data_IF_544017275351
#
_entry.id   IF_544017275351
#
_cell.length_a   1.000
_cell.length_b   1.000
_cell.length_c   1.000
_cell.angle_alpha   90.00
_cell.angle_beta   90.00
_cell.angle_gamma   90.00
#
_symmetry.space_group_name_H-M   'P 1'
#
loop_
_entity.id
_entity.type
_entity.pdbx_description
1 polymer ?
#
# COMPACT_ATOMS: atom_id res chain seq x y z
N UNK A 1 -5.73 -1.30 21.68
CA UNK A 1 -6.33 -0.97 20.81
C UNK A 1 -5.60 -0.73 19.60
N UNK A 2 -6.18 -1.37 18.74
CA UNK A 2 -5.46 -0.97 16.90
C UNK A 2 -6.56 0.15 15.99
N UNK A 3 -6.39 0.85 15.61
CA UNK A 3 -7.17 1.75 14.44
C UNK A 3 -6.26 1.91 13.22
N UNK A 4 -7.09 1.19 12.04
CA UNK A 4 -6.51 0.87 10.69
C UNK A 4 -7.66 1.85 10.01
N UNK A 5 -6.69 2.73 9.51
CA UNK A 5 -7.57 3.92 8.54
C UNK A 5 -6.67 4.27 7.23
N UNK A 6 -7.64 4.12 6.26
CA UNK A 6 -6.67 4.61 5.02
C UNK A 6 -6.05 3.49 4.49
N UNK A 7 -5.94 2.45 5.00
CA UNK A 7 -4.51 1.42 4.39
C UNK A 7 -5.09 -0.21 4.66
N UNK A 8 -4.43 -0.71 4.53
CA UNK A 8 -4.96 -2.08 4.08
C UNK A 8 -3.23 -2.91 4.53
N UNK A 9 -3.22 -2.79 5.94
CA UNK A 9 -1.92 -3.42 6.39
C UNK A 9 -1.75 -4.84 5.95
N UNK A 10 -2.70 -5.53 6.36
CA UNK A 10 -2.78 -7.48 5.84
C UNK A 10 -2.08 -7.44 4.19
N UNK A 11 -1.74 -6.98 3.26
CA UNK A 11 -1.53 -6.80 2.06
C UNK A 11 -0.23 -5.64 1.48
N UNK A 12 -0.36 -4.56 2.52
CA UNK A 12 0.61 -3.57 2.17
C UNK A 12 2.00 -3.14 3.11
N UNK A 13 1.88 -4.04 4.31
CA UNK A 13 3.64 -4.19 5.12
C UNK A 13 4.18 -5.45 4.44
N UNK A 14 5.67 -4.88 4.91
CA UNK A 14 6.39 -6.39 5.37
C UNK A 14 6.07 -7.08 6.15
N UNK A 15 6.68 -8.04 5.89
CA UNK A 15 6.53 -9.62 6.74
C UNK A 15 4.93 -9.91 6.96
N UNK A 16 4.35 -9.63 5.96
CA UNK A 16 3.10 -10.46 5.81
C UNK A 16 2.40 -10.88 6.78
N UNK A 17 3.55 -12.37 7.28
CA UNK A 17 2.96 -13.44 8.13
C UNK A 17 3.32 -12.64 9.42
N UNK A 18 3.55 -11.70 9.88
CA UNK A 18 3.97 -11.13 11.23
C UNK A 18 2.77 -10.07 11.66
N UNK A 19 2.47 -9.69 10.56
CA UNK A 19 1.21 -8.46 10.62
C UNK A 19 -0.22 -9.19 10.44
N UNK A 20 -0.64 -10.39 9.91
CA UNK A 20 -1.05 -11.52 10.08
C UNK A 20 -1.73 -12.23 11.81
N UNK A 21 -0.18 -12.34 12.32
CA UNK A 21 -0.27 -12.84 13.56
C UNK A 21 -0.36 -11.66 14.42
N UNK A 22 -0.11 -10.61 14.21
CA UNK A 22 -0.03 -9.25 15.32
C UNK A 22 -1.68 -9.15 14.91
N UNK A 23 -2.59 -8.92 13.85
CA UNK A 23 -4.32 -8.99 13.65
C UNK A 23 -4.94 -9.99 13.98
N UNK A 24 -4.02 -10.99 14.52
CA UNK A 24 -4.93 -12.45 15.19
C UNK A 24 -5.23 -12.42 16.57
N UNK A 25 -4.27 -11.86 16.62
CA UNK A 25 -4.40 -11.65 18.49
C UNK A 25 -5.82 -11.08 19.30
N UNK A 26 -6.31 -12.29 20.09
CA UNK A 26 -7.48 -12.48 21.25
C UNK A 26 -7.49 -10.68 21.82
N UNK A 27 -6.11 -10.78 22.43
CA UNK A 27 -5.66 -9.00 23.04
C UNK A 27 -5.66 -7.93 22.58
N UNK A 28 -5.76 -8.23 21.16
CA UNK A 28 -5.82 -6.28 19.99
C UNK A 28 -7.43 -6.77 19.81
N UNK A 29 -7.92 -5.86 19.87
CA UNK A 29 -9.39 -4.80 20.13
C UNK A 29 -8.80 -4.05 18.62
N UNK A 30 -9.73 -4.35 17.45
CA UNK A 30 -8.82 -3.57 15.87
C UNK A 30 -10.35 -3.01 15.16
N UNK A 31 -10.18 -2.11 15.19
CA UNK A 31 -11.00 -0.93 14.37
C UNK A 31 -10.81 -0.95 13.18
N UNK A 32 -11.34 -1.22 12.10
CA UNK A 32 -10.95 -1.20 10.70
C UNK A 32 -11.85 0.23 10.18
N UNK A 33 -11.71 1.13 9.24
CA UNK A 33 -12.06 2.52 8.61
C UNK A 33 -11.79 2.67 7.04
N UNK A 34 -12.69 1.81 6.69
CA UNK A 34 -12.19 1.88 5.05
C UNK A 34 -13.32 1.52 4.28
N UNK A 35 -13.39 2.16 2.59
CA UNK A 35 -14.60 2.20 1.68
C UNK A 35 -14.77 1.02 1.50
N UNK A 36 -14.13 -0.55 1.35
CA UNK A 36 -14.30 -2.07 1.25
C UNK A 36 -13.87 -2.78 2.05
N UNK A 37 -14.42 -3.86 2.16
CA UNK A 37 -13.90 -5.01 3.30
C UNK A 37 -12.58 -5.41 2.76
N UNK A 38 -11.74 -4.76 3.40
CA UNK A 38 -10.27 -5.06 3.04
C UNK A 38 -9.45 -6.52 3.24
N UNK A 39 -8.62 -6.66 3.22
CA UNK A 39 -8.27 -8.48 3.99
C UNK A 39 -7.89 -7.83 5.42
N UNK A 40 -7.36 -6.21 5.68
CA UNK A 40 -7.49 -5.99 7.17
C UNK A 40 -8.67 -6.30 7.67
N UNK A 41 -9.31 -5.63 7.21
CA UNK A 41 -10.68 -5.31 7.73
C UNK A 41 -11.36 -6.77 8.18
N UNK A 42 -11.25 -8.07 7.53
CA UNK A 42 -11.66 -9.24 8.29
C UNK A 42 -11.06 -10.11 9.36
N UNK A 43 -9.65 -9.04 9.63
CA UNK A 43 -9.68 -8.91 11.23
C UNK A 43 -10.01 -8.12 12.00
N UNK A 44 -11.11 -7.16 11.77
CA UNK A 44 -11.37 -6.12 12.80
C UNK A 44 -12.90 -6.58 13.68
N UNK A 45 -12.38 -6.19 14.80
CA UNK A 45 -13.43 -6.49 15.76
C UNK A 45 -14.80 -5.23 15.14
N UNK A 46 -14.38 -4.50 14.45
CA UNK A 46 -15.42 -3.00 14.27
C UNK A 46 -14.80 -3.04 13.27
N UNK A 47 -15.46 -2.89 11.80
CA UNK A 47 -15.41 -2.43 10.25
C UNK A 47 -16.77 -1.13 10.40
N UNK A 48 -15.97 0.48 10.65
CA UNK A 48 -16.76 1.67 9.97
C UNK A 48 -16.81 1.69 8.33
N UNK A 49 -17.81 2.20 7.71
CA UNK A 49 -17.75 2.35 6.20
C UNK A 49 -17.27 3.68 6.40
N UNK A 50 -16.12 4.06 5.13
CA UNK A 50 -15.81 5.50 4.89
C UNK A 50 -16.60 5.60 3.48
N UNK A 51 -16.70 6.82 3.19
CA UNK A 51 -17.14 7.88 2.12
C UNK A 51 -15.45 7.81 0.99
N UNK A 52 -16.38 7.30 -0.49
CA UNK A 52 -15.50 7.74 -1.39
C UNK A 52 -14.89 9.13 -1.70
N UNK A 53 -14.24 9.15 -2.59
CA UNK A 53 -13.47 10.63 -3.13
C UNK A 53 -15.49 10.85 -4.00
N UNK A 54 -16.15 10.01 -4.49
CA UNK A 54 -17.39 10.48 -5.25
C UNK A 54 -18.19 11.42 -4.06
N UNK A 55 -18.42 10.70 -3.11
CA UNK A 55 -19.25 11.05 -1.68
C UNK A 55 -19.01 12.15 -0.74
N UNK A 56 -17.70 12.61 -0.77
CA UNK A 56 -17.40 13.81 0.08
C UNK A 56 -16.67 14.91 -0.67
N UNK A 57 -16.52 16.01 0.51
CA UNK A 57 -15.93 17.20 -0.19
C UNK A 57 -14.75 16.97 -0.15
N UNK A 58 -13.36 17.07 -0.49
CA UNK A 58 -12.02 17.23 -0.15
C UNK A 58 -10.94 18.79 -1.04
N UNK A 59 -9.76 18.33 -0.66
CA UNK A 59 -9.22 19.61 -1.85
C UNK A 59 -7.94 18.55 -2.28
N UNK A 60 -8.00 18.61 -4.03
CA UNK A 60 -7.25 17.85 -4.67
C UNK A 60 -6.12 18.66 -4.72
N UNK A 61 -4.72 17.94 -4.36
CA UNK A 61 -3.65 18.63 -4.73
C UNK A 61 -2.80 17.43 -6.05
N UNK A 62 -3.23 17.91 -7.35
CA UNK A 62 -2.48 17.21 -8.55
C UNK A 62 -1.48 16.41 -8.13
N UNK A 63 -0.86 15.43 -8.78
CA UNK A 63 0.35 14.85 -9.03
C UNK A 63 1.46 15.15 -10.11
N UNK A 64 2.30 15.93 -10.11
CA UNK A 64 2.91 15.76 -11.93
C UNK A 64 2.08 17.77 -12.39
N UNK A 65 1.30 18.20 -11.41
CA UNK A 65 0.93 19.52 -11.77
C UNK A 65 0.99 20.15 -10.43
N UNK A 66 0.81 21.59 -10.78
CA UNK A 66 0.89 22.72 -9.41
C UNK A 66 -0.51 23.24 -9.25
N UNK A 67 -1.56 22.42 -9.17
CA UNK A 67 -3.20 22.83 -9.40
C UNK A 67 -3.94 22.17 -7.90
N UNK A 68 -4.36 23.12 -7.10
CA UNK A 68 -5.30 22.80 -6.31
C UNK A 68 -6.75 22.63 -7.22
N UNK A 69 -7.68 21.43 -6.51
CA UNK A 69 -9.01 21.49 -6.65
C UNK A 69 -9.80 21.19 -5.92
N UNK A 70 -10.66 21.86 -5.59
CA UNK A 70 -12.07 21.48 -4.92
C UNK A 70 -12.61 20.17 -5.76
N UNK A 71 -12.80 19.75 -4.58
CA UNK A 71 -13.49 18.00 -5.18
C UNK A 71 -14.81 18.69 -4.14
N UNK A 72 -16.03 18.12 -5.31
CA UNK A 72 -17.25 17.62 -4.47
C UNK A 72 -17.84 16.67 -4.47
N UNK A 73 -18.79 16.03 -3.50
CA UNK A 73 -19.48 14.85 -4.07
C UNK A 73 -20.16 14.69 -5.40
N UNK A 74 -19.93 13.93 -5.76
CA UNK A 74 -20.96 13.43 -7.48
C UNK A 74 -22.27 12.62 -7.04
N UNK A 75 -22.21 11.71 -6.00
CA UNK A 75 -23.44 11.08 -5.41
C UNK A 75 -23.62 11.45 -3.72
N UNK A 76 -24.73 10.95 -3.16
CA UNK A 76 -24.69 11.35 -1.96
C UNK A 76 -24.04 9.95 -1.45
N UNK A 77 -23.89 9.68 0.58
CA UNK A 77 -22.77 8.79 0.83
C UNK A 77 -24.03 7.45 0.69
N UNK A 78 -23.17 6.13 0.89
CA UNK A 78 -23.90 5.48 0.16
C UNK A 78 -23.74 4.54 1.65
N UNK A 79 -25.89 4.09 2.12
CA UNK A 79 -25.58 3.73 3.25
C UNK A 79 -25.42 4.04 4.56
N UNK A 80 -24.48 3.71 5.45
CA UNK A 80 -23.62 4.28 6.71
C UNK A 80 -22.69 5.08 6.75
N UNK A 81 -21.85 5.22 5.48
CA UNK A 81 -20.63 4.97 5.10
C UNK A 81 -20.43 6.80 5.19
N UNK A 82 -19.60 7.29 6.30
CA UNK A 82 -19.36 8.72 6.99
C UNK A 82 -17.73 9.41 6.09
N UNK A 83 -17.95 10.47 6.54
CA UNK A 83 -16.31 11.47 6.38
C UNK A 83 -15.60 10.93 6.96
N UNK A 84 -14.25 10.88 6.62
CA UNK A 84 -12.90 11.51 7.91
C UNK A 84 -13.17 12.15 8.92
N UNK A 85 -13.99 13.45 8.39
CA UNK A 85 -14.32 14.80 9.35
C UNK A 85 -15.31 14.28 10.40
N UNK A 86 -16.06 13.79 9.76
CA UNK A 86 -16.87 13.53 11.03
C UNK A 86 -16.78 12.04 11.35
N UNK A 87 -16.53 10.91 11.55
CA UNK A 87 -15.66 10.26 12.00
C UNK A 87 -14.86 10.56 13.30
N UNK A 88 -14.01 11.15 13.31
CA UNK A 88 -12.46 11.84 13.82
C UNK A 88 -13.23 12.79 15.01
N UNK A 89 -13.63 13.61 14.26
CA UNK A 89 -14.43 14.75 14.94
C UNK A 89 -15.38 13.93 16.66
N UNK A 90 -16.15 13.23 16.16
CA UNK A 90 -17.16 12.64 16.84
C UNK A 90 -16.25 11.34 17.90
N UNK A 91 -15.24 10.87 17.44
CA UNK A 91 -14.00 10.05 18.33
C UNK A 91 -13.49 11.19 19.30
N UNK A 92 -13.51 12.04 18.77
CA UNK A 92 -12.28 13.07 19.34
C UNK A 92 -13.79 13.41 20.88
N UNK A 93 -14.49 14.31 20.80
CA UNK A 93 -15.84 14.77 21.13
C UNK A 93 -15.92 13.32 22.24
N UNK A 94 -15.83 12.23 21.51
CA UNK A 94 -16.64 10.97 22.51
C UNK A 94 -15.29 10.80 23.53
N UNK A 95 -13.98 11.07 23.21
CA UNK A 95 -12.74 10.69 24.57
C UNK A 95 -12.56 12.30 24.94
N UNK A 96 -13.61 12.73 24.96
CA UNK A 96 -12.72 14.21 25.41
C UNK A 96 -11.78 14.92 25.29
N UNK A 97 -11.35 14.83 24.39
CA UNK A 97 -9.91 15.71 23.36
C UNK A 97 -10.56 16.49 22.24
N UNK A 98 -9.87 17.71 23.43
CA UNK A 98 -10.13 19.20 22.89
C UNK A 98 -9.09 19.37 21.85
N UNK A 99 -10.09 19.20 20.86
CA UNK A 99 -9.15 20.07 19.02
C UNK A 99 -9.50 21.23 19.26
N UNK A 100 -8.55 21.79 18.14
CA UNK A 100 -8.69 23.57 18.18
C UNK A 100 -9.41 23.80 17.09
N UNK A 101 -10.12 22.71 15.80
CA UNK A 101 -10.95 23.08 15.23
C UNK A 101 -11.41 21.84 14.77
N UNK A 102 -12.88 21.50 15.46
CA UNK A 102 -13.88 20.67 15.36
C UNK A 102 -14.63 20.85 14.17
N UNK A 103 -14.57 20.04 13.18
CA UNK A 103 -15.62 20.31 12.35
C UNK A 103 -17.07 19.45 12.27
N UNK A 104 -17.85 19.25 12.13
CA UNK A 104 -19.30 18.66 11.95
C UNK A 104 -19.22 18.03 10.81
N UNK A 105 -19.09 18.29 9.72
CA UNK A 105 -19.20 18.32 8.26
C UNK A 105 -17.68 18.54 7.65
N UNK A 106 -17.92 17.97 6.29
CA UNK A 106 -16.38 18.25 5.52
C UNK A 106 -16.62 19.38 4.40
N UNK A 107 -17.86 20.37 4.65
CA UNK A 107 -17.70 21.59 3.92
C UNK A 107 -17.18 22.51 4.61
N UNK A 108 -17.48 22.69 6.30
CA UNK A 108 -16.92 23.09 7.35
C UNK A 108 -15.68 23.26 7.50
N UNK A 109 -15.24 21.78 7.39
CA UNK A 109 -13.46 22.11 7.20
C UNK A 109 -12.93 22.67 6.03
N UNK A 110 -13.73 22.41 4.86
CA UNK A 110 -13.36 22.75 3.77
C UNK A 110 -13.31 24.32 3.55
N UNK A 111 -14.83 24.97 4.00
CA UNK A 111 -14.45 26.23 4.17
C UNK A 111 -13.12 27.02 5.78
N UNK A 112 -13.14 26.63 6.19
CA UNK A 112 -11.79 26.71 7.56
C UNK A 112 -10.68 27.22 6.90
N UNK A 113 -10.40 25.87 5.66
CA UNK A 113 -8.94 25.68 5.12
C UNK A 113 -9.03 26.67 3.95
N UNK A 114 -10.42 26.82 3.53
CA UNK A 114 -10.12 27.67 2.14
C UNK A 114 -9.92 29.22 2.86
N UNK A 115 -10.68 29.53 3.91
CA UNK A 115 -10.45 31.10 4.59
C UNK A 115 -9.26 31.43 4.79
N UNK A 116 -8.54 30.09 5.08
CA UNK A 116 -6.79 30.35 5.56
C UNK A 116 -5.51 30.80 4.22
N UNK A 117 -6.64 30.76 3.09
CA UNK A 117 -5.82 30.53 1.88
C UNK A 117 -5.68 32.16 1.40
N UNK A 118 -4.45 32.84 0.54
CA UNK A 118 -4.56 34.23 -0.20
C UNK A 118 -5.94 34.11 -1.00
N UNK A 119 -6.63 35.02 -0.76
CA UNK A 119 -8.05 35.41 -1.04
C UNK A 119 -8.12 35.36 -2.89
N UNK A 120 -6.85 35.19 -3.97
CA UNK A 120 -7.08 34.97 -5.49
C UNK A 120 -7.29 33.39 -5.28
N UNK A 121 -6.25 32.55 -4.60
CA UNK A 121 -6.72 31.16 -4.89
C UNK A 121 -7.87 30.94 -4.09
N UNK A 122 -8.15 31.43 -3.22
CA UNK A 122 -9.80 31.24 -2.81
C UNK A 122 -11.06 31.63 -3.78
N UNK A 123 -10.66 32.37 -3.87
CA UNK A 123 -11.75 33.08 -5.18
C UNK A 123 -11.52 32.11 -6.10
N UNK A 124 -10.93 32.09 -7.25
CA UNK A 124 -10.55 30.76 -7.61
C UNK A 124 -10.88 29.26 -7.77
N UNK A 125 -11.00 28.61 -6.18
CA UNK A 125 -11.08 27.42 -5.92
C UNK A 125 -13.14 27.62 -5.82
N UNK A 126 -13.62 28.37 -5.39
CA UNK A 126 -14.87 28.28 -4.81
C UNK A 126 -15.75 28.64 -6.14
N UNK A 127 -15.12 29.58 -6.76
CA UNK A 127 -15.66 29.78 -8.20
C UNK A 127 -15.87 29.06 -9.70
N UNK A 128 -14.39 28.48 -9.59
CA UNK A 128 -13.76 27.84 -10.57
C UNK A 128 -13.68 26.37 -10.17
N UNK A 129 -13.76 25.59 -8.82
CA UNK A 129 -13.10 24.88 -8.78
C UNK A 129 -11.73 23.87 -8.75
N UNK A 130 -11.05 25.41 -9.44
CA UNK A 130 -9.48 24.85 -9.55
C UNK A 130 -9.06 26.54 -8.95
N UNK A 131 -7.70 26.09 -8.77
CA UNK A 131 -7.16 27.11 -8.61
C UNK A 131 -5.43 27.08 -8.56
N UNK A 132 -4.78 27.53 -9.46
CA UNK A 132 -3.56 28.07 -9.96
C UNK A 132 -2.66 28.58 -8.67
N UNK A 133 -1.80 27.68 -7.96
CA UNK A 133 -0.71 28.96 -7.04
C UNK A 133 0.25 30.05 -8.60
N UNK A 134 0.29 31.48 -7.79
CA UNK A 134 1.20 32.00 -8.17
C UNK A 134 2.57 31.60 -8.15
N UNK A 135 2.69 30.35 -9.52
CA UNK A 135 4.05 29.87 -9.54
C UNK A 135 3.63 29.42 -11.25
N UNK A 136 5.08 29.36 -11.89
CA UNK A 136 4.57 28.78 -13.30
C UNK A 136 4.19 27.33 -13.44
N UNK A 137 3.11 27.27 -14.54
CA UNK A 137 2.18 26.36 -14.66
C UNK A 137 2.93 24.79 -14.89
N UNK A 138 4.41 24.82 -15.42
CA UNK A 138 5.15 23.83 -15.35
C UNK A 138 6.65 24.34 -14.78
N UNK A 139 6.80 24.63 -13.67
CA UNK A 139 7.77 25.43 -13.00
C UNK A 139 9.18 24.36 -13.10
N UNK A 140 10.18 24.82 -13.44
CA UNK A 140 11.75 24.34 -14.01
C UNK A 140 12.28 24.11 -12.66
N UNK A 141 12.92 23.25 -12.28
CA UNK A 141 13.81 23.23 -10.74
C UNK A 141 14.97 23.65 -11.21
N UNK A 142 15.32 24.68 -10.18
CA UNK A 142 16.51 25.98 -9.99
C UNK A 142 16.57 26.90 -11.20
N UNK A 143 15.35 26.98 -11.85
CA UNK A 143 14.52 28.51 -12.13
C UNK A 143 13.78 28.80 -11.57
N UNK A 144 12.37 27.89 -11.46
CA UNK A 144 11.48 28.84 -10.78
C UNK A 144 11.09 28.22 -9.24
N UNK A 145 11.96 27.09 -9.33
CA UNK A 145 11.77 26.35 -7.56
C UNK A 145 13.19 25.68 -7.23
N UNK A 146 13.27 26.30 -6.04
CA UNK A 146 14.91 26.23 -5.84
C UNK A 146 14.85 25.12 -4.16
N UNK A 147 15.67 24.44 -4.18
CA UNK A 147 15.89 23.98 -2.54
C UNK A 147 15.78 24.94 -1.46
N UNK A 148 15.25 24.28 -0.10
CA UNK A 148 14.76 24.84 1.30
C UNK A 148 16.19 25.21 1.73
N UNK A 149 17.67 24.81 0.73
CA UNK A 149 18.72 25.09 1.26
C UNK A 149 19.38 26.83 1.29
N UNK A 150 19.97 27.40 2.73
CA UNK A 150 20.20 29.03 2.66
C UNK A 150 20.66 29.90 1.72
N UNK A 151 21.74 28.74 0.91
CA UNK A 151 22.22 29.01 -0.66
C UNK A 151 21.50 28.96 -1.77
N UNK A 152 19.89 28.64 -1.59
CA UNK A 152 19.21 27.53 -2.43
C UNK A 152 20.37 26.80 -3.40
N UNK A 153 20.59 25.96 -2.88
CA UNK A 153 21.61 25.16 -3.89
C UNK A 153 21.57 23.61 -3.50
N UNK A 154 21.67 22.60 -4.26
CA UNK A 154 21.15 20.98 -3.69
C UNK A 154 22.74 21.16 -2.84
N UNK A 155 23.31 20.42 -1.51
CA UNK A 155 24.07 19.77 -0.83
C UNK A 155 24.21 18.20 -1.56
N UNK A 156 25.34 18.16 -2.42
CA UNK A 156 25.25 16.80 -2.41
C UNK A 156 25.94 16.18 -1.60
N UNK A 157 26.58 16.43 -0.62
CA UNK A 157 27.36 15.67 0.71
C UNK A 157 27.14 16.21 2.24
N UNK A 158 25.28 16.03 2.40
CA UNK A 158 25.39 16.59 3.72
C UNK A 158 25.98 16.29 4.85
N UNK A 159 26.71 16.67 5.72
CA UNK A 159 27.79 15.68 6.47
C UNK A 159 27.27 15.53 7.51
N UNK A 160 25.57 16.19 7.63
CA UNK A 160 24.89 15.16 9.27
C UNK A 160 24.61 13.69 8.56
N UNK A 161 23.67 13.49 7.37
CA UNK A 161 23.63 12.80 6.51
C UNK A 161 24.74 11.42 6.39
N UNK A 162 26.05 11.92 5.88
CA UNK A 162 27.46 11.29 6.12
C UNK A 162 27.93 10.38 7.33
N UNK A 163 27.52 11.59 8.44
CA UNK A 163 27.80 11.04 10.12
C UNK A 163 26.46 10.07 10.57
N UNK A 164 25.31 9.81 10.06
CA UNK A 164 24.44 8.71 10.30
C UNK A 164 24.42 7.60 9.67
N UNK A 165 25.50 7.72 8.29
CA UNK A 165 25.10 6.63 7.55
C UNK A 165 26.09 5.42 7.82
N UNK A 166 25.85 3.80 8.62
CA UNK A 166 26.79 3.29 8.95
C UNK A 166 27.93 2.72 8.42
N UNK A 167 28.15 3.07 6.54
CA UNK A 167 29.28 2.91 5.94
C UNK A 167 29.73 4.32 4.90
N UNK A 168 29.41 5.05 5.39
CA UNK A 168 29.17 6.60 4.71
C UNK A 168 27.76 7.07 3.58
N UNK A 169 27.94 8.03 3.56
CA UNK A 169 26.61 8.76 2.61
C UNK A 169 26.21 7.59 0.63
N UNK A 170 27.52 7.44 0.33
CA UNK A 170 27.63 7.08 -0.69
C UNK A 170 28.69 5.79 -1.15
N UNK A 171 28.77 5.07 0.03
CA UNK A 171 28.87 4.04 0.02
C UNK A 171 29.06 2.63 -0.68
N UNK A 172 29.14 2.04 -1.13
CA UNK A 172 28.20 1.22 -2.31
C UNK A 172 28.25 -0.17 -1.00
N UNK A 173 27.01 -0.45 -1.09
CA UNK A 173 27.34 -2.27 -0.45
C UNK A 173 27.16 -3.59 -1.52
N UNK A 174 27.60 -4.67 -1.62
CA UNK A 174 26.78 -5.70 -2.35
C UNK A 174 25.88 -5.93 -1.64
N UNK A 175 25.10 -6.68 -2.81
CA UNK A 175 23.53 -7.36 -2.14
C UNK A 175 24.10 -9.05 -1.83
N UNK A 176 23.66 -8.77 -0.33
CA UNK A 176 23.34 -9.93 0.33
C UNK A 176 23.31 -10.89 -0.28
N UNK A 177 23.44 -11.50 -1.92
CA UNK A 177 22.47 -12.95 -2.51
C UNK A 177 23.41 -13.83 -1.62
N UNK A 178 22.44 -14.83 -1.23
CA UNK A 178 22.90 -16.15 -0.62
C UNK A 178 22.63 -17.13 -1.82
N UNK A 179 23.29 -18.06 -1.67
CA UNK A 179 23.26 -19.27 -2.46
C UNK A 179 22.04 -20.14 -2.36
N UNK A 180 21.11 -19.82 -1.03
CA UNK A 180 19.94 -20.96 -0.88
C UNK A 180 18.48 -19.50 -1.31
N UNK A 181 18.91 -18.56 -1.74
CA UNK A 181 17.68 -17.53 -2.23
C UNK A 181 18.70 -16.49 -3.26
N UNK A 182 19.21 -17.06 -4.24
CA UNK A 182 20.05 -16.33 -5.15
C UNK A 182 18.81 -15.24 -6.02
N UNK A 183 17.50 -15.28 -6.07
CA UNK A 183 16.88 -14.57 -7.07
C UNK A 183 16.62 -13.21 -6.46
N UNK A 184 16.22 -11.96 -7.01
CA UNK A 184 16.02 -10.97 -6.54
C UNK A 184 14.43 -11.33 -6.64
N UNK A 185 13.68 -10.75 -5.69
CA UNK A 185 12.32 -10.48 -5.98
C UNK A 185 11.92 -8.65 -6.01
N UNK A 186 11.41 -8.51 -7.18
CA UNK A 186 11.18 -7.11 -7.44
C UNK A 186 9.31 -7.00 -7.89
N UNK A 187 9.02 -6.07 -6.92
CA UNK A 187 7.36 -6.04 -6.44
C UNK A 187 6.64 -4.56 -7.40
N UNK A 188 6.89 -4.43 -8.86
CA UNK A 188 6.42 -3.77 -9.55
C UNK A 188 5.06 -3.18 -8.95
N UNK A 189 4.19 -1.70 -9.37
CA UNK A 189 3.01 -1.64 -9.37
C UNK A 189 2.85 -2.49 -10.89
N UNK A 190 1.07 -2.04 -11.15
CA UNK A 190 0.80 -2.27 -12.28
C UNK A 190 -0.22 -1.21 -12.44
N UNK A 191 -0.51 -1.45 -13.48
CA UNK A 191 -0.99 -0.07 -14.48
C UNK A 191 -2.53 -0.39 -14.39
N UNK A 192 -3.16 -1.28 -13.39
CA UNK A 192 -4.54 -1.64 -13.43
C UNK A 192 -5.11 -1.38 -11.60
N UNK A 193 -4.10 -1.05 -11.04
CA UNK A 193 -3.99 -0.80 -9.36
C UNK A 193 -2.90 0.11 -8.75
N UNK A 194 -3.24 0.91 -8.09
CA UNK A 194 -2.23 1.58 -7.03
C UNK A 194 -2.45 0.93 -5.39
N UNK A 195 -0.99 0.79 -5.50
CA UNK A 195 -0.76 -0.10 -4.18
C UNK A 195 -1.86 -1.47 -4.04
N UNK A 196 -2.77 -1.06 -3.23
CA UNK A 196 -3.93 -2.32 -2.64
C UNK A 196 -5.35 -1.79 -2.95
N UNK A 197 -5.14 -0.48 -3.56
CA UNK A 197 -6.40 0.06 -4.07
C UNK A 197 -7.24 -0.42 -5.56
N UNK A 198 -8.49 -0.83 -5.40
CA UNK A 198 -9.01 -1.49 -6.31
C UNK A 198 -8.51 -3.03 -6.38
N UNK A 199 -8.12 -3.39 -5.24
CA UNK A 199 -7.87 -5.03 -5.54
C UNK A 199 -8.97 -5.77 -5.04
N UNK A 200 -9.95 -5.46 -5.12
CA UNK A 200 -11.47 -5.91 -4.92
C UNK A 200 -12.12 -6.24 -6.51
N UNK A 201 -11.51 -5.30 -7.68
CA UNK A 201 -12.14 -5.28 -8.54
C UNK A 201 -11.09 -6.97 -9.25
N UNK A 202 -10.16 -6.83 -8.84
CA UNK A 202 -9.52 -7.79 -9.20
C UNK A 202 -9.51 -9.70 -9.49
N UNK A 203 -9.85 -9.78 -10.48
CA UNK A 203 -10.60 -11.51 -10.35
C UNK A 203 -9.86 -12.56 -10.97
N UNK A 204 -8.24 -11.90 -11.33
CA UNK A 204 -7.33 -12.75 -11.93
C UNK A 204 -6.22 -13.09 -10.76
N UNK A 205 -5.68 -14.70 -10.62
CA UNK A 205 -4.63 -14.47 -10.30
C UNK A 205 -3.07 -13.70 -10.69
N UNK A 206 -2.52 -13.90 -9.92
CA UNK A 206 -1.11 -12.73 -10.19
C UNK A 206 -0.31 -13.64 -10.81
N UNK A 207 1.03 -13.39 -11.48
CA UNK A 207 1.56 -14.29 -12.26
C UNK A 207 2.76 -14.07 -11.83
N UNK A 208 3.86 -14.75 -11.67
CA UNK A 208 5.22 -14.64 -11.46
C UNK A 208 6.20 -14.39 -12.92
N UNK A 209 6.66 -13.27 -12.63
CA UNK A 209 7.40 -13.27 -13.92
C UNK A 209 8.94 -13.57 -13.89
N UNK A 210 9.44 -14.11 -14.60
CA UNK A 210 10.51 -15.41 -14.90
C UNK A 210 11.45 -14.91 -16.36
N UNK A 211 12.80 -15.10 -16.32
CA UNK A 211 13.67 -14.66 -17.42
C UNK A 211 13.32 -16.62 -18.02
N UNK A 212 13.62 -16.56 -19.19
CA UNK A 212 13.61 -18.18 -19.73
C UNK A 212 14.56 -19.02 -19.25
N UNK A 213 16.17 -18.73 -18.80
CA UNK A 213 17.05 -19.66 -18.53
C UNK A 213 17.33 -19.44 -16.90
N UNK A 214 16.66 -18.87 -16.09
CA UNK A 214 16.24 -19.33 -15.09
C UNK A 214 14.94 -20.11 -14.31
N UNK A 215 13.99 -19.78 -15.56
CA UNK A 215 13.01 -20.85 -15.93
C UNK A 215 13.28 -22.43 -15.82
N UNK A 216 13.82 -22.34 -17.37
CA UNK A 216 15.02 -23.09 -16.96
C UNK A 216 15.95 -24.20 -16.17
N UNK A 217 16.35 -23.52 -15.63
CA UNK A 217 17.16 -24.13 -14.88
C UNK A 217 16.33 -24.67 -13.19
N UNK A 218 14.92 -23.99 -12.95
CA UNK A 218 14.37 -24.99 -12.28
C UNK A 218 13.14 -25.59 -12.72
N UNK A 219 13.29 -26.30 -14.31
CA UNK A 219 11.93 -26.79 -15.07
C UNK A 219 10.81 -26.79 -15.10
N UNK A 220 10.58 -25.19 -14.85
CA UNK A 220 9.40 -24.16 -14.85
C UNK A 220 9.36 -23.91 -16.36
N UNK A 221 7.58 -24.12 -17.41
CA UNK A 221 7.33 -23.60 -17.93
C UNK A 221 6.05 -22.26 -17.80
N UNK A 222 5.91 -21.77 -18.65
CA UNK A 222 4.56 -20.78 -18.36
C UNK A 222 3.34 -21.82 -18.14
N UNK A 223 2.51 -21.04 -16.67
CA UNK A 223 1.27 -21.84 -16.55
C UNK A 223 1.73 -23.15 -15.93
N UNK A 224 2.67 -23.36 -15.33
CA UNK A 224 3.14 -24.05 -14.30
C UNK A 224 2.93 -23.31 -12.30
N UNK A 225 2.72 -23.90 -11.86
CA UNK A 225 2.29 -23.34 -10.57
C UNK A 225 4.00 -23.51 -9.47
N UNK A 226 4.28 -21.95 -9.73
CA UNK A 226 5.45 -21.94 -8.87
C UNK A 226 5.34 -21.65 -7.04
N UNK A 227 5.89 -21.94 -7.46
CA UNK A 227 6.18 -22.13 -5.24
C UNK A 227 7.41 -20.96 -5.23
N UNK A 228 7.03 -19.97 -5.13
CA UNK A 228 8.24 -18.92 -4.43
C UNK A 228 8.40 -18.44 -3.10
N UNK A 229 9.58 -18.82 -2.30
CA UNK A 229 9.74 -18.85 -0.97
C UNK A 229 11.13 -18.17 -0.35
N UNK A 230 11.41 -18.01 0.66
CA UNK A 230 12.17 -17.49 1.85
C UNK A 230 12.16 -18.13 3.01
N UNK A 231 13.02 -17.87 4.28
CA UNK A 231 12.97 -17.95 5.29
C UNK A 231 11.42 -17.17 6.32
N UNK A 232 10.98 -16.32 5.61
CA UNK A 232 9.69 -15.65 5.97
C UNK A 232 8.50 -16.14 5.34
N UNK A 233 8.61 -16.52 4.29
CA UNK A 233 7.05 -17.22 4.00
C UNK A 233 7.12 -17.95 2.64
N UNK A 234 5.83 -17.90 1.87
CA UNK A 234 5.95 -18.51 0.72
C UNK A 234 4.60 -18.16 0.15
N UNK A 235 5.04 -18.17 -1.23
CA UNK A 235 4.02 -17.73 -2.10
C UNK A 235 3.55 -18.93 -3.40
N UNK A 236 2.25 -18.88 -3.52
CA UNK A 236 1.91 -19.74 -4.88
C UNK A 236 1.30 -18.84 -6.09
N UNK A 237 1.79 -19.14 -7.06
CA UNK A 237 1.10 -18.22 -8.54
C UNK A 237 1.78 -19.19 -9.66
N UNK A 238 0.57 -18.78 -10.72
CA UNK A 238 1.31 -19.35 -12.35
C UNK A 238 2.44 -18.41 -12.31
N UNK A 239 2.68 -19.28 -13.09
CA UNK A 239 4.05 -18.24 -13.80
C UNK A 239 4.20 -17.91 -15.40
N UNK A 240 4.56 -17.10 -15.55
CA UNK A 240 5.15 -16.27 -16.85
C UNK A 240 6.25 -16.10 -17.33
N UNK A 241 7.01 -17.08 -18.48
CA UNK A 241 8.39 -17.05 -18.89
C UNK A 241 8.47 -15.73 -19.62
N UNK A 242 9.17 -14.94 -19.29
CA UNK A 242 9.24 -13.50 -20.20
C UNK A 242 10.84 -13.33 -20.33
N UNK A 243 10.79 -12.98 -22.11
CA UNK A 243 12.51 -12.82 -22.19
C UNK A 243 12.79 -11.35 -21.83
N UNK A 244 11.84 -10.47 -21.40
CA UNK A 244 12.03 -8.85 -21.18
C UNK A 244 12.46 -9.13 -19.17
N UNK A 245 12.96 -10.05 -18.31
CA UNK A 245 13.13 -9.66 -17.31
C UNK A 245 14.78 -10.28 -17.33
N UNK A 246 15.13 -9.44 -16.31
CA UNK A 246 16.60 -9.47 -16.01
C UNK A 246 17.22 -10.90 -15.51
N UNK A 247 18.12 -11.60 -16.00
CA UNK A 247 18.50 -13.14 -15.37
C UNK A 247 18.80 -13.02 -13.87
N UNK A 248 18.44 -13.89 -12.56
CA UNK A 248 18.76 -13.29 -11.12
C UNK A 248 17.39 -12.49 -10.69
N UNK A 249 16.55 -12.19 -11.33
CA UNK A 249 15.68 -11.69 -10.94
C UNK A 249 13.90 -12.06 -11.46
N UNK A 250 12.95 -11.85 -10.85
CA UNK A 250 11.56 -12.11 -10.90
C UNK A 250 10.90 -11.03 -10.26
N UNK A 251 9.26 -10.95 -11.16
CA UNK A 251 8.75 -10.10 -11.24
C UNK A 251 7.51 -10.48 -10.19
N UNK A 252 6.72 -9.89 -9.10
CA UNK A 252 5.78 -10.36 -8.65
C UNK A 252 4.96 -8.73 -8.10
N UNK A 253 3.53 -8.65 -8.47
CA UNK A 253 2.84 -7.36 -8.33
C UNK A 253 2.87 -6.60 -7.13
N UNK A 254 3.05 -5.85 -6.33
CA UNK A 254 2.63 -5.41 -5.49
C UNK A 254 0.92 -5.35 -5.24
N UNK A 255 0.76 -5.16 -3.92
CA UNK A 255 -0.70 -4.65 -3.89
C UNK A 255 -1.90 -5.98 -3.97
N UNK A 256 -1.17 -6.94 -3.88
CA UNK A 256 -1.99 -8.24 -4.06
C UNK A 256 -3.03 -8.70 -3.04
N UNK A 257 -3.90 -8.72 -2.93
CA UNK A 257 -4.98 -9.36 -2.19
C UNK A 257 -4.82 -10.80 -2.32
N UNK A 258 -5.43 -11.33 -1.18
CA UNK A 258 -5.21 -13.00 -0.61
C UNK A 258 -5.62 -13.46 -1.89
N UNK A 259 -6.67 -13.31 -2.29
CA UNK A 259 -7.77 -13.77 -3.38
C UNK A 259 -6.93 -13.54 -4.41
N UNK A 260 -5.62 -12.87 -4.61
CA UNK A 260 -4.58 -12.53 -5.98
C UNK A 260 -3.55 -14.20 -6.03
N UNK A 261 -3.50 -14.86 -5.31
CA UNK A 261 -2.74 -15.72 -4.83
C UNK A 261 -3.29 -17.31 -4.59
N UNK A 262 -2.46 -17.92 -4.81
CA UNK A 262 -2.99 -19.61 -4.51
C UNK A 262 -3.13 -19.74 -2.99
N UNK A 263 -2.22 -19.74 -2.45
CA UNK A 263 -2.29 -19.58 -1.16
C UNK A 263 -2.65 -18.68 0.00
N UNK A 264 -2.95 -17.60 -1.00
CA UNK A 264 -3.33 -16.14 -0.13
C UNK A 264 -2.60 -15.19 0.31
N UNK A 265 -1.47 -15.44 0.43
CA UNK A 265 -0.02 -15.13 0.33
C UNK A 265 0.64 -14.05 -0.84
N UNK A 266 1.19 -12.68 -0.36
CA UNK A 266 1.50 -11.38 -1.47
C UNK A 266 3.50 -11.77 -1.38
N UNK A 267 3.32 -10.82 -1.96
CA UNK A 267 4.89 -10.93 -1.73
C UNK A 267 5.56 -10.21 -0.80
N UNK A 268 4.46 -9.23 0.06
CA UNK A 268 4.98 -9.10 1.23
C UNK A 268 5.33 -10.03 2.19
N UNK A 269 4.78 -11.25 1.99
CA UNK A 269 5.19 -12.85 2.90
C UNK A 269 6.53 -12.89 2.73
N UNK A 270 7.53 -11.96 1.87
CA UNK A 270 8.90 -12.40 1.19
C UNK A 270 9.49 -11.39 1.47
N UNK A 271 9.29 -10.24 2.42
CA UNK A 271 9.62 -9.32 2.40
C UNK A 271 10.15 -9.05 3.69
N UNK A 272 11.27 -8.73 4.14
CA UNK A 272 11.71 -8.09 5.64
C UNK A 272 11.11 -6.61 6.17
N UNK A 273 10.91 -6.72 7.27
CA UNK A 273 9.90 -5.94 8.15
C UNK A 273 11.59 -4.60 8.44
N UNK A 274 12.53 -4.77 8.10
CA UNK A 274 13.76 -3.64 8.09
C UNK A 274 13.87 -2.45 7.69
N UNK A 275 14.25 -1.69 8.31
CA UNK A 275 13.94 -0.14 7.52
C UNK A 275 15.77 0.26 6.71
N UNK A 276 14.99 1.18 5.81
CA UNK A 276 16.65 1.62 5.34
C UNK A 276 17.23 2.45 6.46
N UNK A 277 18.55 2.69 5.75
CA UNK A 277 19.40 3.07 7.28
C UNK A 277 19.34 4.23 7.55
N UNK A 278 18.45 5.49 6.34
CA UNK A 278 18.62 6.99 6.30
C UNK A 278 17.62 7.50 6.81
N UNK A 279 16.67 6.71 6.01
CA UNK A 279 15.24 7.16 5.31
C UNK A 279 14.05 6.54 6.39
N UNK A 280 14.61 5.18 7.22
CA UNK A 280 13.72 4.58 8.13
C UNK A 280 12.20 4.03 7.07
N UNK A 281 12.87 4.06 5.61
CA UNK A 281 11.58 3.49 4.94
C UNK A 281 11.96 1.74 4.80
N UNK A 282 10.43 1.47 4.02
CA UNK A 282 10.72 -0.19 3.84
C UNK A 282 11.40 -0.62 2.54
N UNK A 283 12.59 -1.63 3.05
CA UNK A 283 13.17 -2.62 1.87
C UNK A 283 12.51 -3.50 1.02
N UNK A 284 11.22 -2.97 0.21
CA UNK A 284 10.22 -4.13 -0.50
C UNK A 284 10.97 -5.01 -2.05
N UNK A 285 11.96 -4.05 -2.28
CA UNK A 285 12.68 -4.66 -3.60
C UNK A 285 14.17 -5.52 -3.13
N UNK A 286 14.28 -5.60 -1.49
CA UNK A 286 15.51 -6.14 -1.25
C UNK A 286 15.15 -7.93 -0.86
N UNK A 287 14.59 -8.11 -1.02
CA UNK A 287 13.80 -9.89 -0.91
C UNK A 287 14.52 -10.91 -1.74
N UNK A 288 15.27 -11.74 -1.02
CA UNK A 288 16.08 -12.45 -1.78
C UNK A 288 14.61 -14.20 -1.61
N UNK A 289 14.92 -14.48 -2.97
CA UNK A 289 13.90 -16.27 -2.58
C UNK A 289 14.45 -16.90 -3.27
N UNK A 290 13.96 -18.12 -3.02
CA UNK A 290 13.82 -19.74 -3.79
C UNK A 290 12.53 -19.59 -5.32
N UNK A 291 12.93 -20.33 -6.07
CA UNK A 291 11.63 -20.94 -6.54
C UNK A 291 11.38 -21.77 -7.26
N UNK A 292 10.27 -22.62 -6.91
CA UNK A 292 10.67 -23.95 -7.40
C UNK A 292 8.85 -24.44 -8.25
N UNK A 293 8.95 -25.41 -8.49
CA UNK A 293 8.11 -26.02 -9.34
C UNK A 293 7.17 -26.68 -7.82
N UNK A 294 6.08 -26.59 -8.16
CA UNK A 294 4.59 -27.42 -7.38
C UNK A 294 4.47 -28.69 -8.01
N UNK A 295 4.86 -29.67 -6.79
CA UNK A 295 4.21 -30.83 -7.64
C UNK A 295 2.63 -30.68 -8.12
N UNK A 296 2.29 -31.35 -9.11
CA UNK A 296 1.05 -31.49 -9.10
C UNK A 296 0.02 -32.29 -8.56
N UNK A 297 -0.07 -31.71 -7.28
CA UNK A 297 -1.14 -32.67 -6.84
C UNK A 297 -2.34 -33.14 -7.72
N UNK A 298 -2.41 -34.54 -7.99
CA UNK A 298 -3.54 -35.13 -8.51
C UNK A 298 -4.78 -34.43 -7.59
N UNK A 299 -5.70 -33.77 -7.96
CA UNK A 299 -6.86 -33.53 -7.16
C UNK A 299 -7.97 -34.99 -7.63
N UNK A 300 -7.48 -35.78 -8.15
CA UNK A 300 -8.15 -36.87 -8.12
C UNK A 300 -8.13 -38.21 -6.49
N UNK A 301 -7.53 -37.51 -5.76
CA UNK A 301 -7.16 -38.43 -4.51
C UNK A 301 -7.97 -37.45 -3.42
N UNK A 302 -8.58 -36.15 -3.16
CA UNK A 302 -9.01 -36.04 -2.37
C UNK A 302 -10.38 -35.77 -2.66
N UNK A 303 -10.90 -37.20 -2.58
CA UNK A 303 -11.85 -37.39 -1.73
C UNK A 303 -12.21 -37.87 -0.86
N UNK A 304 -12.18 -36.59 0.49
CA UNK A 304 -11.85 -37.19 2.16
C UNK A 304 -11.98 -35.81 2.85
N UNK A 305 -13.55 -35.73 3.07
CA UNK A 305 -13.70 -35.12 4.67
C UNK A 305 -13.60 -33.68 5.30
N UNK A 306 -14.90 -32.58 4.20
CA UNK A 306 -14.94 -31.38 4.73
C UNK A 306 -15.73 -31.71 6.47
N UNK A 307 -14.61 -32.24 7.21
CA UNK A 307 -15.47 -32.07 9.03
C UNK A 307 -15.79 -30.15 8.86
N UNK A 308 -17.05 -30.47 8.96
CA UNK A 308 -17.90 -28.91 9.18
C UNK A 308 -17.61 -28.71 10.64
N UNK A 309 -17.00 -28.28 11.09
CA UNK A 309 -16.45 -27.48 12.49
C UNK A 309 -17.30 -26.39 12.29
N UNK A 310 -18.73 -26.59 12.47
CA UNK A 310 -19.19 -25.28 13.55
C UNK A 310 -18.97 -24.45 14.35
N UNK A 311 -18.64 -23.73 14.48
CA UNK A 311 -18.73 -22.38 15.78
C UNK A 311 -19.19 -21.52 15.41
N UNK A 312 -20.51 -21.17 15.08
CA UNK A 312 -21.25 -19.86 14.77
C UNK A 312 -21.56 -19.60 16.54
N UNK A 313 -21.06 -18.15 16.60
CA UNK A 313 -21.55 -17.53 17.79
C UNK A 313 -20.79 -16.15 17.62
N UNK A 314 -21.13 -15.34 17.22
CA UNK A 314 -21.59 -13.47 17.22
C UNK A 314 -21.51 -12.57 16.10
N UNK A 315 -22.99 -12.70 15.82
CA UNK A 315 -23.61 -11.72 15.27
C UNK A 315 -24.60 -11.29 16.36
N UNK A 316 -24.31 -10.41 16.76
CA UNK A 316 -25.32 -9.39 17.49
C UNK A 316 -25.18 -8.58 16.79
N UNK A 317 -26.45 -7.48 16.23
CA UNK A 317 -26.97 -6.21 16.20
C UNK A 317 -26.27 -5.14 16.39
#
# INVERSE_FOLDING_TARGET
>A
MLFVYNCNPAVTMPDQNRVLRGLAREDLFTVVFDQVLTDSARWADVVLPATTFLEQYDLAKSYGSVNLQLVQPAIEAVADARSNVEVFTELAQRLGIEVSSSFATDPEALMHITDAMPDAIRHSLLQGGIATPPIPTCPVQFVDVFPGTPDRKIDFFPKSLDAEAPMGLYAFQSDPASESYPLVLLSPATDKTITSTLGELRQELATLQMHPDDAVARSLNTGDIALIFNELGEVQCPITVNANMKRGTIGLPKGLWKKSTMNGSTANALVQDTLTDLGAGACFNDARVQVTRMATVNLKDQSLSFRTGTSASKLVH
#
